data_IF_899370148123
#
_entry.id   IF_899370148123
#
_cell.length_a   1.000
_cell.length_b   1.000
_cell.length_c   1.000
_cell.angle_alpha   90.00
_cell.angle_beta   90.00
_cell.angle_gamma   90.00
#
_symmetry.space_group_name_H-M   'P 1'
#
loop_
_entity.id
_entity.type
_entity.pdbx_description
1 polymer ?
#
# COMPACT_ATOMS: atom_id res chain seq x y z
N UNK A 1 6.28 21.61 -15.26
CA UNK A 1 7.08 21.14 -14.25
C UNK A 1 7.45 21.86 -12.99
N UNK A 2 7.18 22.69 -12.55
CA UNK A 2 7.37 23.41 -11.66
C UNK A 2 6.59 23.21 -10.63
N UNK A 3 5.06 23.07 -10.94
CA UNK A 3 3.39 22.96 -10.25
C UNK A 3 3.75 21.46 -9.67
N UNK A 4 4.25 20.43 -10.38
CA UNK A 4 3.97 18.82 -9.81
C UNK A 4 5.22 18.76 -8.55
N UNK A 5 5.92 19.45 -8.80
CA UNK A 5 7.06 19.88 -7.42
C UNK A 5 7.05 19.73 -6.54
N UNK A 6 6.28 20.94 -6.41
CA UNK A 6 5.31 21.61 -5.27
C UNK A 6 4.40 20.82 -4.79
N UNK A 7 3.71 20.64 -5.68
CA UNK A 7 2.65 19.07 -5.35
C UNK A 7 2.93 17.70 -4.12
N UNK A 8 4.48 17.48 -4.41
CA UNK A 8 5.14 16.60 -4.32
C UNK A 8 5.79 16.36 -3.33
N UNK A 9 6.46 17.71 -2.96
CA UNK A 9 6.85 18.64 -1.88
C UNK A 9 5.55 18.22 -0.50
N UNK A 10 4.51 19.18 -1.12
CA UNK A 10 3.67 19.21 -0.03
C UNK A 10 3.03 17.83 0.52
N UNK A 11 2.71 16.45 -0.01
CA UNK A 11 2.20 15.40 -0.05
C UNK A 11 3.10 14.93 0.84
N UNK A 12 4.50 15.20 0.97
CA UNK A 12 5.90 14.75 1.64
C UNK A 12 5.76 15.05 3.42
N UNK A 13 5.55 16.62 3.09
CA UNK A 13 5.61 17.27 4.20
C UNK A 13 4.25 16.65 4.90
N UNK A 14 3.29 16.62 4.44
CA UNK A 14 2.20 16.29 4.88
C UNK A 14 1.86 14.29 5.59
N UNK A 15 2.50 14.15 4.81
CA UNK A 15 2.98 12.60 5.67
C UNK A 15 3.74 12.12 6.55
N UNK A 16 5.04 12.90 6.69
CA UNK A 16 5.64 13.53 7.71
C UNK A 16 5.11 13.76 8.88
N UNK A 17 4.44 14.97 9.14
CA UNK A 17 3.75 15.76 9.83
C UNK A 17 2.61 14.85 10.89
N UNK A 18 1.81 14.39 9.27
CA UNK A 18 0.85 13.38 10.31
C UNK A 18 0.77 12.22 10.41
N UNK A 19 1.78 11.28 9.40
CA UNK A 19 1.78 10.00 9.58
C UNK A 19 3.09 10.00 10.01
N UNK A 20 4.43 9.74 10.04
CA UNK A 20 5.87 9.44 10.42
C UNK A 20 6.56 9.98 11.71
N UNK A 21 6.71 11.61 11.60
CA UNK A 21 7.12 12.46 12.43
C UNK A 21 6.51 11.77 14.24
N UNK A 22 5.56 11.53 13.93
CA UNK A 22 4.82 11.22 15.90
C UNK A 22 5.04 9.79 16.23
N UNK A 23 5.96 8.89 15.31
CA UNK A 23 6.20 7.36 16.07
C UNK A 23 7.50 7.10 16.78
N UNK A 24 7.53 6.64 17.53
CA UNK A 24 9.26 5.96 18.51
C UNK A 24 9.96 5.49 17.03
N UNK A 25 9.07 4.70 16.31
CA UNK A 25 9.44 4.02 15.74
C UNK A 25 10.69 4.69 14.44
N UNK A 26 10.25 5.62 14.07
CA UNK A 26 10.76 7.24 13.10
C UNK A 26 11.81 7.82 14.20
N UNK A 27 11.87 7.85 15.44
CA UNK A 27 12.70 8.30 16.45
C UNK A 27 13.93 7.84 16.23
N UNK A 28 13.87 6.06 16.93
CA UNK A 28 14.82 5.28 16.48
C UNK A 28 15.31 5.06 15.58
N UNK A 29 14.73 4.79 14.26
CA UNK A 29 15.20 4.81 13.00
C UNK A 29 16.35 6.24 12.63
N UNK A 30 16.17 7.22 13.03
CA UNK A 30 16.55 8.55 12.97
C UNK A 30 18.24 8.49 13.72
N UNK A 31 17.62 7.95 14.85
CA UNK A 31 19.22 7.68 15.59
C UNK A 31 20.08 6.78 14.89
N UNK A 32 20.04 5.88 15.05
CA UNK A 32 20.64 4.59 14.16
C UNK A 32 21.42 5.08 13.10
N UNK A 33 20.42 5.79 12.28
CA UNK A 33 21.17 6.62 11.26
C UNK A 33 22.68 7.61 11.60
N UNK A 34 22.25 8.30 12.65
CA UNK A 34 23.16 8.92 13.30
C UNK A 34 24.79 8.87 14.41
N UNK A 35 23.80 7.49 14.57
CA UNK A 35 25.18 6.42 15.25
C UNK A 35 26.37 5.84 14.26
N UNK A 36 25.42 5.04 12.92
CA UNK A 36 26.48 4.35 11.98
C UNK A 36 27.28 5.52 11.22
N UNK A 37 27.74 6.55 11.28
CA UNK A 37 28.59 7.68 10.92
C UNK A 37 29.45 7.90 11.56
N UNK A 38 29.47 7.40 12.88
CA UNK A 38 31.07 7.46 13.67
C UNK A 38 31.68 6.26 14.51
N UNK A 39 32.58 6.22 13.19
CA UNK A 39 33.53 4.96 13.32
C UNK A 39 33.65 4.53 14.60
N UNK A 40 33.64 2.83 14.42
CA UNK A 40 33.82 2.35 15.72
C UNK A 40 35.54 2.65 16.53
N UNK A 41 35.06 2.83 17.51
CA UNK A 41 35.76 3.44 18.63
C UNK A 41 35.44 2.55 19.59
N UNK A 42 35.35 0.82 20.05
CA UNK A 42 34.83 0.92 21.55
C UNK A 42 35.77 1.34 22.35
N UNK A 43 35.02 2.16 22.88
CA UNK A 43 35.19 2.41 24.69
C UNK A 43 34.75 1.94 25.39
N UNK A 44 34.64 0.73 26.55
CA UNK A 44 33.66 0.02 27.34
C UNK A 44 33.64 1.04 28.73
N UNK A 45 31.92 1.30 29.05
CA UNK A 45 31.46 2.05 30.14
C UNK A 45 30.00 1.60 29.81
N UNK A 46 29.86 0.50 30.56
CA UNK A 46 28.69 0.03 30.92
C UNK A 46 27.11 1.22 31.32
N UNK A 47 26.70 1.86 30.41
CA UNK A 47 25.31 2.63 31.46
C UNK A 47 24.14 1.60 30.78
N UNK A 48 23.74 1.44 31.83
CA UNK A 48 22.26 0.85 31.79
C UNK A 48 21.51 0.92 30.67
N UNK A 49 21.58 0.14 29.77
CA UNK A 49 20.42 0.48 28.35
C UNK A 49 19.28 -0.61 28.85
N UNK A 50 18.69 -0.28 28.94
CA UNK A 50 16.60 -0.95 28.40
C UNK A 50 17.24 -1.33 27.24
N UNK A 51 17.91 -2.30 27.15
CA UNK A 51 17.73 -2.68 25.58
C UNK A 51 16.99 -4.04 25.34
N UNK A 52 16.02 -3.47 26.09
CA UNK A 52 14.67 -5.00 26.16
C UNK A 52 13.51 -4.37 24.49
N UNK A 53 14.52 -4.11 23.85
CA UNK A 53 13.18 -3.04 22.66
C UNK A 53 13.52 -4.02 20.97
N UNK A 54 14.08 -4.53 20.85
CA UNK A 54 14.85 -5.01 19.78
C UNK A 54 13.73 -5.85 18.96
N UNK A 55 12.98 -6.81 20.00
CA UNK A 55 11.37 -7.56 19.79
C UNK A 55 10.51 -7.07 20.03
N UNK A 56 10.23 -5.79 19.88
CA UNK A 56 8.98 -5.16 19.35
C UNK A 56 8.52 -5.14 17.94
N UNK A 57 7.41 -6.09 17.98
CA UNK A 57 6.36 -6.28 16.69
C UNK A 57 5.85 -5.26 16.12
N UNK A 58 6.24 -4.76 15.16
CA UNK A 58 5.29 -3.50 14.13
C UNK A 58 3.77 -3.42 14.54
N UNK A 59 3.61 -1.95 15.27
CA UNK A 59 2.18 -2.15 15.70
C UNK A 59 1.19 -2.05 14.10
N UNK A 60 1.97 -1.34 13.30
CA UNK A 60 1.15 -1.35 11.91
C UNK A 60 2.31 -1.68 10.92
N UNK A 61 1.79 -1.50 9.46
CA UNK A 61 2.45 -0.77 8.26
C UNK A 61 3.83 -0.05 8.22
N UNK A 62 3.03 0.95 8.99
CA UNK A 62 3.85 2.19 8.69
C UNK A 62 5.41 1.81 9.56
N UNK A 63 4.92 1.23 10.80
CA UNK A 63 6.19 0.81 12.04
C UNK A 63 6.92 -0.09 11.39
N UNK A 64 6.11 -0.88 10.13
CA UNK A 64 6.94 -2.06 9.99
C UNK A 64 8.30 -1.68 8.70
N UNK A 65 7.59 -0.31 8.23
CA UNK A 65 8.63 0.09 6.67
C UNK A 65 9.60 1.22 7.43
N UNK A 66 9.43 0.97 8.69
CA UNK A 66 10.15 2.05 9.86
C UNK A 66 11.78 1.26 10.28
N UNK A 67 10.72 -0.02 10.82
CA UNK A 67 11.76 -0.53 11.26
C UNK A 67 12.86 -1.22 10.47
N UNK A 68 12.34 -1.68 9.13
CA UNK A 68 12.95 -2.49 7.90
C UNK A 68 14.40 -1.01 7.44
N UNK A 69 14.12 0.37 7.57
CA UNK A 69 15.22 1.31 7.32
C UNK A 69 15.95 0.66 8.23
N UNK A 70 16.23 0.15 9.45
CA UNK A 70 17.67 -0.35 10.65
C UNK A 70 18.23 -1.47 9.93
N UNK A 71 17.22 -2.29 9.72
CA UNK A 71 17.39 -3.61 9.17
C UNK A 71 18.28 -4.21 7.87
N UNK A 72 17.31 -2.94 7.14
CA UNK A 72 17.74 -2.70 5.20
C UNK A 72 18.89 -1.58 5.40
N UNK A 73 20.11 -1.83 4.72
CA UNK A 73 21.09 -0.86 4.72
C UNK A 73 21.01 0.00 3.28
N UNK A 74 20.22 -0.93 2.40
CA UNK A 74 19.61 -0.06 0.82
C UNK A 74 18.19 0.74 0.87
N UNK A 75 17.68 0.49 2.34
CA UNK A 75 16.36 1.17 2.14
C UNK A 75 16.98 2.75 2.46
N UNK A 76 15.81 3.54 2.03
CA UNK A 76 16.21 5.18 2.65
C UNK A 76 14.85 5.25 2.95
N UNK A 77 14.65 6.57 3.48
CA UNK A 77 13.51 7.06 4.13
C UNK A 77 12.43 7.87 2.58
N UNK A 78 13.48 7.77 1.81
CA UNK A 78 12.35 8.00 0.37
C UNK A 78 11.50 7.08 0.09
N UNK A 79 12.20 5.83 -0.06
CA UNK A 79 12.13 4.29 -0.23
C UNK A 79 10.24 4.06 0.69
N UNK A 80 10.28 4.53 1.60
CA UNK A 80 9.36 4.63 2.86
C UNK A 80 8.01 5.43 2.58
N UNK A 81 8.33 7.04 2.06
CA UNK A 81 7.60 8.03 1.31
C UNK A 81 7.38 7.78 0.07
N UNK A 82 7.54 7.20 -0.77
CA UNK A 82 7.33 6.23 -2.10
C UNK A 82 6.25 5.46 -1.82
N UNK A 83 6.49 4.35 -0.84
CA UNK A 83 5.51 3.25 -0.59
C UNK A 83 4.24 4.34 -0.06
N UNK A 84 4.18 5.33 1.21
CA UNK A 84 3.08 5.99 1.60
C UNK A 84 2.38 6.98 0.80
N UNK A 85 2.97 7.15 -0.26
CA UNK A 85 2.84 8.48 -1.38
C UNK A 85 1.87 7.49 -2.44
N UNK A 86 2.34 5.84 -2.57
CA UNK A 86 1.38 5.04 -3.39
C UNK A 86 -0.10 4.84 -2.51
N UNK A 87 -0.19 4.35 -1.82
CA UNK A 87 -1.17 4.55 -0.76
C UNK A 87 -2.19 5.15 -0.85
N UNK A 88 -1.86 6.54 -0.85
CA UNK A 88 -2.76 7.81 -0.81
C UNK A 88 -3.18 8.10 -2.31
N UNK A 89 -2.11 7.36 -3.13
CA UNK A 89 -2.57 7.49 -4.73
C UNK A 89 -3.82 6.57 -4.91
N UNK A 90 -3.42 5.26 -4.36
CA UNK A 90 -4.44 3.79 -4.30
C UNK A 90 -5.93 4.08 -3.77
N UNK A 91 -5.91 4.91 -3.05
CA UNK A 91 -7.22 5.35 -2.22
C UNK A 91 -8.51 5.62 -3.18
N UNK A 92 -7.98 6.83 -4.38
CA UNK A 92 -8.88 6.88 -4.86
C UNK A 92 -9.06 6.09 -6.09
N UNK A 93 -8.59 4.91 -6.41
CA UNK A 93 -9.47 3.60 -7.08
C UNK A 93 -10.44 3.16 -6.19
N UNK A 94 -10.14 2.72 -4.89
CA UNK A 94 -11.14 1.93 -4.18
C UNK A 94 -11.68 2.80 -3.50
N UNK A 95 -12.24 4.09 -3.35
CA UNK A 95 -13.39 5.23 -2.81
C UNK A 95 -13.79 5.20 -4.68
N UNK A 96 -13.55 5.07 -6.15
CA UNK A 96 -14.81 5.27 -7.33
C UNK A 96 -14.93 3.58 -6.69
N UNK A 97 -14.39 2.54 -6.81
CA UNK A 97 -14.78 1.21 -6.69
C UNK A 97 -16.55 1.37 -5.48
N UNK A 98 -16.18 1.56 -4.37
CA UNK A 98 -17.12 1.69 -3.65
C UNK A 98 -18.41 2.70 -3.81
N UNK A 99 -18.41 3.91 -5.09
CA UNK A 99 -19.07 4.63 -5.18
C UNK A 99 -19.90 3.62 -6.46
N UNK A 100 -19.08 2.93 -7.28
CA UNK A 100 -19.84 1.91 -8.14
C UNK A 100 -20.91 0.73 -7.54
N UNK A 101 -20.24 0.66 -6.63
CA UNK A 101 -20.69 -0.64 -6.03
C UNK A 101 -22.11 -0.46 -5.43
N UNK A 102 -22.01 0.78 -4.42
CA UNK A 102 -23.31 1.60 -3.70
C UNK A 102 -24.31 1.65 -5.37
N UNK A 103 -23.73 2.78 -6.39
CA UNK A 103 -24.59 3.19 -7.52
C UNK A 103 -25.39 1.54 -8.15
N UNK A 104 -24.57 0.71 -8.01
CA UNK A 104 -25.04 -0.95 -8.31
C UNK A 104 -26.57 -1.30 -8.10
N UNK A 105 -26.06 -1.39 -6.16
CA UNK A 105 -26.96 -2.17 -5.22
C UNK A 105 -28.44 -0.97 -5.45
N UNK A 106 -28.22 0.44 -5.39
CA UNK A 106 -28.63 1.23 -5.21
C UNK A 106 -29.93 1.46 -6.59
N UNK A 107 -29.39 1.41 -7.40
CA UNK A 107 -30.03 1.43 -9.07
C UNK A 107 -31.31 -0.20 -9.55
N UNK A 108 -30.67 -1.18 -8.83
CA UNK A 108 -30.76 -2.91 -8.87
C UNK A 108 -31.66 -3.55 -7.65
N UNK A 109 -33.12 -3.12 -7.80
CA UNK A 109 -33.04 -4.09 -6.34
C UNK A 109 -32.97 -5.53 -6.15
N UNK A 110 -33.18 -5.94 -8.09
CA UNK A 110 -33.02 -7.73 -7.79
C UNK A 110 -30.97 -7.92 -6.99
N UNK A 111 -30.15 -7.12 -7.63
CA UNK A 111 -28.59 -7.37 -7.25
C UNK A 111 -28.89 -7.43 -5.44
N UNK A 112 -29.27 -6.24 -5.08
CA UNK A 112 -29.35 -5.69 -3.85
C UNK A 112 -30.01 -6.58 -3.31
N UNK A 113 -31.23 -7.50 -3.27
CA UNK A 113 -31.86 -8.73 -3.10
C UNK A 113 -30.84 -9.97 -2.82
N UNK A 114 -30.56 -10.16 -3.96
CA UNK A 114 -29.65 -11.55 -4.18
C UNK A 114 -28.63 -11.23 -3.39
N UNK A 115 -27.68 -10.41 -3.40
CA UNK A 115 -26.48 -9.95 -1.94
C UNK A 115 -27.31 -10.68 -0.42
N UNK A 116 -28.86 -9.67 -0.21
CA UNK A 116 -28.80 -9.67 0.99
C UNK A 116 -29.39 -11.47 1.36
N UNK A 117 -29.83 -12.12 0.27
CA UNK A 117 -30.52 -13.28 0.39
C UNK A 117 -29.21 -14.75 0.72
N UNK A 118 -28.01 -13.99 -0.23
CA UNK A 118 -26.69 -14.61 -0.30
C UNK A 118 -26.20 -14.47 1.23
N UNK A 119 -25.88 -13.25 1.69
CA UNK A 119 -25.90 -12.89 3.31
C UNK A 119 -26.45 -13.76 4.24
N UNK A 120 -27.53 -13.55 4.15
CA UNK A 120 -28.58 -14.42 4.85
C UNK A 120 -28.41 -15.45 5.07
N UNK A 121 -28.03 -16.30 4.24
CA UNK A 121 -27.91 -18.02 3.72
C UNK A 121 -26.14 -17.79 4.49
N UNK A 122 -25.41 -17.66 4.55
CA UNK A 122 -23.87 -17.82 4.99
C UNK A 122 -24.05 -17.39 6.34
N UNK A 123 -24.96 -16.29 6.60
CA UNK A 123 -25.06 -15.99 8.46
C UNK A 123 -25.63 -16.61 9.24
N UNK A 124 -26.92 -17.54 8.63
CA UNK A 124 -28.00 -17.61 8.96
C UNK A 124 -29.08 -16.79 9.77
N UNK A 125 -28.77 -15.21 9.11
CA UNK A 125 -29.37 -13.78 9.37
C UNK A 125 -28.78 -13.52 10.83
N UNK A 126 -27.98 -14.25 11.79
CA UNK A 126 -27.32 -13.92 13.03
C UNK A 126 -26.81 -12.95 13.07
N UNK A 127 -25.75 -12.91 12.49
CA UNK A 127 -24.76 -12.18 12.07
C UNK A 127 -24.13 -11.63 11.25
N UNK A 128 -23.66 -10.20 10.89
CA UNK A 128 -22.79 -9.57 9.74
C UNK A 128 -21.97 -10.55 9.25
N UNK A 129 -21.65 -10.31 7.77
CA UNK A 129 -20.87 -10.60 7.01
C UNK A 129 -19.59 -10.49 7.33
N UNK A 130 -18.29 -11.72 7.47
CA UNK A 130 -17.19 -10.66 8.02
C UNK A 130 -16.03 -11.60 6.52
N UNK A 131 -15.00 -11.54 6.71
CA UNK A 131 -13.92 -11.69 5.57
C UNK A 131 -14.24 -12.86 5.08
N UNK A 132 -14.33 -14.26 6.60
CA UNK A 132 -13.88 -15.40 6.54
C UNK A 132 -15.72 -16.36 5.46
N UNK A 133 -16.46 -15.10 5.62
CA UNK A 133 -17.35 -15.74 4.80
C UNK A 133 -17.45 -15.38 3.35
N UNK A 134 -16.57 -14.47 2.36
CA UNK A 134 -16.00 -14.59 1.26
C UNK A 134 -16.52 -16.06 0.17
N UNK A 135 -15.77 -17.36 0.63
CA UNK A 135 -15.53 -18.07 -0.40
C UNK A 135 -17.33 -18.29 -0.84
N UNK A 136 -17.79 -18.12 0.57
CA UNK A 136 -18.99 -18.43 0.85
C UNK A 136 -20.16 -17.15 0.16
N UNK A 137 -19.93 -16.45 -0.38
CA UNK A 137 -20.16 -15.18 -1.26
C UNK A 137 -20.04 -15.05 -2.76
N UNK A 138 -20.75 -16.53 -3.32
CA UNK A 138 -19.97 -15.96 -5.10
C UNK A 138 -20.36 -15.24 -5.96
N UNK A 139 -21.83 -14.79 -5.48
CA UNK A 139 -22.63 -13.76 -6.59
C UNK A 139 -22.25 -12.59 -6.01
N UNK A 140 -22.04 -12.16 -4.39
CA UNK A 140 -21.77 -10.64 -4.25
C UNK A 140 -19.90 -10.73 -4.38
N UNK A 141 -19.38 -11.97 -4.48
CA UNK A 141 -17.71 -11.50 -5.72
C UNK A 141 -17.68 -11.03 -7.04
N UNK A 142 -19.00 -11.80 -7.67
CA UNK A 142 -19.10 -11.84 -8.80
C UNK A 142 -19.44 -9.84 -9.29
N UNK A 143 -20.19 -9.43 -7.91
CA UNK A 143 -20.72 -8.09 -8.45
C UNK A 143 -19.86 -7.23 -8.20
N UNK A 144 -18.83 -7.77 -7.52
CA UNK A 144 -17.68 -6.83 -6.73
C UNK A 144 -16.28 -6.81 -8.03
N UNK A 145 -16.79 -7.73 -8.82
CA UNK A 145 -15.62 -8.28 -9.82
C UNK A 145 -16.02 -7.58 -11.11
N UNK A 146 -17.30 -7.59 -11.26
CA UNK A 146 -17.83 -6.74 -12.70
C UNK A 146 -17.56 -4.88 -12.36
N UNK A 147 -17.69 -4.32 -10.81
CA UNK A 147 -17.35 -3.26 -10.61
C UNK A 147 -15.97 -3.10 -10.75
N UNK A 148 -15.12 -3.89 -10.35
CA UNK A 148 -13.44 -4.06 -10.67
C UNK A 148 -13.17 -3.35 -12.32
N UNK A 149 -11.71 -2.55 -11.82
CA UNK A 149 -11.09 -2.37 -12.97
C UNK A 149 -10.47 -3.10 -13.53
N UNK A 150 -10.71 -3.81 -14.82
CA UNK A 150 -10.37 -4.11 -15.87
C UNK A 150 -9.10 -4.60 -16.29
N UNK A 151 -7.69 -3.63 -16.32
CA UNK A 151 -7.05 -3.32 -16.82
C UNK A 151 -6.05 -2.57 -16.22
N UNK A 152 -4.65 -3.48 -16.03
CA UNK A 152 -3.65 -3.31 -15.46
C UNK A 152 -2.91 -3.02 -17.23
N UNK A 153 -2.25 -2.14 -17.29
CA UNK A 153 -1.23 -1.40 -18.32
C UNK A 153 0.02 -1.88 -17.90
N UNK A 154 0.75 -2.86 -19.18
CA UNK A 154 2.20 -3.56 -19.43
C UNK A 154 3.02 -2.76 -20.04
N UNK A 155 3.95 -2.27 -19.80
CA UNK A 155 4.93 -2.35 -20.74
C UNK A 155 6.30 -3.26 -20.94
N UNK A 156 5.98 -3.55 -22.23
CA UNK A 156 7.48 -4.25 -22.60
C UNK A 156 8.42 -3.97 -22.14
N UNK A 157 9.80 -5.01 -21.58
CA UNK A 157 11.00 -4.16 -21.43
C UNK A 157 11.97 -4.89 -22.76
N UNK A 158 11.37 -5.66 -23.42
CA UNK A 158 12.51 -6.26 -24.33
C UNK A 158 11.14 -6.46 -25.59
N UNK A 159 11.66 -6.69 -26.78
CA UNK A 159 10.79 -6.86 -28.20
C UNK A 159 10.64 -8.31 -28.02
N UNK A 160 8.92 -8.39 -28.15
CA UNK A 160 8.37 -9.88 -27.83
C UNK A 160 7.41 -9.85 -29.07
N UNK A 161 7.38 -11.58 -28.90
CA UNK A 161 6.29 -11.62 -30.13
C UNK A 161 5.12 -12.31 -29.63
N UNK A 162 4.04 -11.75 -29.51
CA UNK A 162 2.55 -12.10 -29.50
C UNK A 162 1.72 -12.89 -30.65
N UNK A 163 1.74 -14.13 -30.51
CA UNK A 163 0.63 -14.76 -31.41
C UNK A 163 1.59 -14.68 -32.82
N UNK A 164 2.65 -13.83 -33.39
CA UNK A 164 3.09 -13.60 -34.66
C UNK A 164 2.93 -12.20 -34.47
N UNK A 165 2.51 -11.39 -33.65
CA UNK A 165 2.88 -10.19 -33.69
C UNK A 165 3.69 -9.44 -32.99
N UNK A 166 4.94 -8.94 -33.48
CA UNK A 166 5.73 -8.17 -32.90
C UNK A 166 5.46 -6.83 -32.21
N UNK A 167 5.63 -7.01 -30.77
CA UNK A 167 5.59 -6.27 -29.85
C UNK A 167 6.93 -5.14 -29.49
N UNK A 168 7.92 -4.27 -30.15
CA UNK A 168 8.58 -3.64 -30.57
C UNK A 168 8.40 -2.51 -29.46
N UNK A 169 9.94 -2.61 -28.46
CA UNK A 169 9.93 -1.64 -28.14
C UNK A 169 10.03 -0.53 -28.32
N UNK A 170 10.45 0.32 -29.01
CA UNK A 170 10.08 1.34 -29.93
C UNK A 170 8.96 1.67 -30.22
N UNK A 171 7.57 1.09 -30.35
CA UNK A 171 6.64 1.73 -30.76
C UNK A 171 5.75 1.68 -29.23
N UNK A 172 6.11 1.52 -28.59
CA UNK A 172 5.66 1.67 -26.46
C UNK A 172 6.50 3.20 -25.91
N UNK A 173 6.95 4.09 -27.12
CA UNK A 173 7.06 5.02 -26.41
C UNK A 173 8.87 5.28 -25.74
N UNK A 174 9.64 4.16 -25.12
CA UNK A 174 10.45 4.15 -24.38
C UNK A 174 11.78 4.33 -25.26
N UNK A 175 11.83 5.26 -25.50
CA UNK A 175 13.13 5.73 -26.47
C UNK A 175 14.06 6.66 -25.17
N UNK A 176 14.69 5.89 -24.33
CA UNK A 176 15.75 6.81 -23.49
C UNK A 176 16.59 8.11 -24.45
N UNK A 177 16.47 8.97 -24.41
CA UNK A 177 17.44 9.90 -24.20
C UNK A 177 17.98 10.18 -23.07
#
# INVERSE_FOLDING_TARGET
MRKLSKWSTQIRQFIMDMVVSKRSSYAKAVAAALDGDRSRDKNEYAADNDDDDDEQEPTDFTDALLMSLREEPGLKMNHVLFELEDFIGGHSAVGNMVMLALSMVASRPQVAQAIRDEAKQVTGGQRLVCLYDKPDMPYTEATLRFISSPIVPHVATEDTTIKGEVNDMVSNGLNNS
#
